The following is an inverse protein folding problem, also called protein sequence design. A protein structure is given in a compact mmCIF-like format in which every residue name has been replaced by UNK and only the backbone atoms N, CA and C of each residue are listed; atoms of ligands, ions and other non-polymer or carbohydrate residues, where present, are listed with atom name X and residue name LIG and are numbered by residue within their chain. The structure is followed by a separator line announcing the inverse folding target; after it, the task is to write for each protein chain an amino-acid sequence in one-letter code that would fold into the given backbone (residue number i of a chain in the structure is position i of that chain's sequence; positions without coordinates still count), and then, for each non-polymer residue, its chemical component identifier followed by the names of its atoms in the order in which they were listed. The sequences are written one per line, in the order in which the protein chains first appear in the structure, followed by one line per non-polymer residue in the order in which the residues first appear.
data_IF_327060356274
#
_entry.id   IF_327060356274
#
_cell.length_a   1.000
_cell.length_b   1.000
_cell.length_c   1.000
_cell.angle_alpha   90.00
_cell.angle_beta   90.00
_cell.angle_gamma   90.00
#
_symmetry.space_group_name_H-M   'P 1'
#
loop_
_entity.id
_entity.type
_entity.pdbx_description
1 polymer ?
#
# COMPACT_ATOMS: atom_id res chain seq x y z
N UNK A 1 -10.74 11.72 4.55
CA UNK A 1 -10.55 10.29 5.40
C UNK A 1 -10.93 9.26 5.26
N UNK A 2 -10.67 8.06 5.95
CA UNK A 2 -10.75 6.82 5.54
C UNK A 2 -11.15 6.18 6.79
N UNK A 3 -11.81 4.94 7.21
CA UNK A 3 -12.27 4.29 8.37
C UNK A 3 -12.11 3.04 8.11
N UNK A 4 -11.47 1.69 8.74
CA UNK A 4 -12.20 0.54 8.35
C UNK A 4 -13.09 -0.12 9.95
N UNK A 5 -14.15 -0.57 9.43
CA UNK A 5 -15.00 -1.39 10.20
C UNK A 5 -15.24 -2.40 9.76
N UNK A 6 -15.80 -3.88 10.83
CA UNK A 6 -15.91 -4.68 10.33
C UNK A 6 -17.78 -4.56 10.69
N UNK A 7 -18.47 -5.32 9.95
CA UNK A 7 -19.95 -5.91 9.98
C UNK A 7 -20.35 -7.41 10.19
N UNK A 8 -21.39 -7.73 11.19
CA UNK A 8 -21.48 -9.06 11.56
C UNK A 8 -23.04 -9.02 10.59
N UNK A 9 -22.66 -10.38 9.47
CA UNK A 9 -23.96 -10.32 8.46
C UNK A 9 -23.50 -12.28 9.26
N UNK A 10 -25.01 -12.31 10.18
CA UNK A 10 -24.82 -13.23 10.78
C UNK A 10 -23.39 -14.28 10.74
N UNK A 11 -23.55 -15.53 10.62
CA UNK A 11 -22.40 -16.26 10.84
C UNK A 11 -21.11 -15.75 9.91
N UNK A 12 -20.87 -14.59 9.51
CA UNK A 12 -19.92 -13.96 8.88
C UNK A 12 -19.85 -12.73 8.87
N UNK A 13 -18.46 -12.21 9.74
CA UNK A 13 -18.08 -10.81 9.43
C UNK A 13 -17.22 -10.38 8.66
N UNK A 14 -17.79 -9.23 8.12
CA UNK A 14 -17.28 -8.62 6.58
C UNK A 14 -16.64 -7.07 6.91
N UNK A 15 -15.35 -7.21 6.61
CA UNK A 15 -14.97 -5.92 6.55
C UNK A 15 -15.06 -4.67 5.61
N UNK A 16 -15.35 -3.86 5.94
CA UNK A 16 -15.87 -2.46 4.90
C UNK A 16 -14.62 -1.25 4.97
N UNK A 17 -14.69 -0.64 4.04
CA UNK A 17 -14.14 0.45 3.91
C UNK A 17 -15.04 1.61 3.78
N UNK A 18 -15.16 3.05 4.58
CA UNK A 18 -16.04 4.18 4.66
C UNK A 18 -15.06 5.12 4.23
N UNK A 19 -15.35 5.69 3.15
CA UNK A 19 -14.57 6.73 2.76
C UNK A 19 -15.29 8.03 3.20
N UNK A 20 -14.57 9.35 4.29
CA UNK A 20 -14.86 10.56 3.91
C UNK A 20 -14.65 11.81 2.91
N UNK A 21 -15.26 12.31 2.73
CA UNK A 21 -14.86 13.38 1.34
C UNK A 21 -15.35 14.41 2.32
N UNK A 22 -14.48 15.37 1.53
CA UNK A 22 -14.77 16.88 1.94
C UNK A 22 -14.56 17.31 -0.14
N UNK A 23 -15.37 18.64 0.19
CA UNK A 23 -15.27 19.11 -1.38
C UNK A 23 -14.33 20.35 -1.44
N UNK A 24 -13.95 20.79 -2.48
CA UNK A 24 -12.76 21.38 -3.01
C UNK A 24 -13.50 22.32 -3.77
N UNK A 25 -13.90 23.69 -3.27
CA UNK A 25 -14.47 24.44 -4.43
C UNK A 25 -13.26 25.16 -5.45
N UNK A 26 -13.72 25.41 -6.42
CA UNK A 26 -13.13 26.16 -7.89
C UNK A 26 -12.39 24.98 -8.78
N UNK A 27 -11.97 23.68 -7.79
CA UNK A 27 -11.36 22.49 -8.55
C UNK A 27 -12.27 21.86 -9.65
N UNK A 28 -11.84 21.29 -10.35
CA UNK A 28 -12.37 20.57 -11.06
C UNK A 28 -11.45 18.98 -11.17
N UNK A 29 -12.42 17.85 -11.72
CA UNK A 29 -10.79 16.59 -12.31
C UNK A 29 -10.80 16.96 -13.77
N UNK A 30 -9.73 16.44 -13.85
CA UNK A 30 -8.86 16.67 -15.12
C UNK A 30 -8.56 14.99 -15.59
N UNK A 31 -8.28 14.57 -14.67
CA UNK A 31 -7.76 12.86 -15.00
C UNK A 31 -7.53 12.36 -13.45
N UNK A 32 -8.31 10.96 -13.93
CA UNK A 32 -8.16 9.95 -12.67
C UNK A 32 -7.08 8.44 -12.63
N UNK A 33 -6.27 8.50 -11.55
CA UNK A 33 -5.60 7.21 -12.29
C UNK A 33 -5.61 6.47 -10.81
N UNK A 34 -5.79 5.01 -10.85
CA UNK A 34 -5.63 4.35 -9.47
C UNK A 34 -4.12 3.26 -9.63
N UNK A 35 -3.88 3.83 -8.18
CA UNK A 35 -2.30 3.07 -7.96
C UNK A 35 -2.01 2.09 -9.08
N UNK A 36 -1.01 1.15 -9.54
CA UNK A 36 -0.84 0.50 -10.01
C UNK A 36 -0.58 -1.13 -8.83
N UNK A 37 -0.94 -2.13 -9.24
CA UNK A 37 -0.25 -2.95 -8.32
C UNK A 37 1.07 -3.09 -8.32
N UNK A 38 1.86 -3.04 -7.08
CA UNK A 38 3.02 -2.88 -6.78
C UNK A 38 3.95 -4.07 -7.91
N UNK A 39 4.21 -3.16 -8.73
CA UNK A 39 5.28 -3.84 -9.63
C UNK A 39 6.76 -4.46 -8.38
N UNK A 40 6.78 -5.51 -8.51
CA UNK A 40 8.45 -6.13 -7.98
C UNK A 40 9.39 -5.30 -8.90
N UNK A 41 9.47 -4.39 -8.40
CA UNK A 41 10.86 -3.23 -8.81
C UNK A 41 11.91 -4.37 -8.29
N UNK A 42 12.18 -5.24 -8.77
CA UNK A 42 13.59 -5.80 -9.01
C UNK A 42 13.74 -5.15 -10.53
N UNK A 43 13.86 -4.22 -10.75
CA UNK A 43 14.76 -3.44 -11.17
C UNK A 43 15.99 -3.59 -10.89
N UNK A 44 17.00 -4.73 -10.92
CA UNK A 44 18.03 -4.64 -10.49
C UNK A 44 19.02 -3.33 -11.28
N UNK A 45 19.59 -2.74 -11.01
CA UNK A 45 20.35 -1.95 -11.49
C UNK A 45 21.35 -2.79 -11.12
N UNK A 46 22.15 -3.02 -11.99
CA UNK A 46 23.77 -3.75 -12.49
C UNK A 46 24.91 -2.87 -12.54
N UNK A 47 25.43 -2.88 -11.33
CA UNK A 47 26.85 -2.04 -12.09
C UNK A 47 27.22 -3.64 -12.77
N UNK A 48 27.72 -3.97 -13.79
CA UNK A 48 28.38 -4.76 -13.77
C UNK A 48 29.69 -4.71 -13.31
N UNK A 49 30.59 -5.96 -13.07
CA UNK A 49 31.99 -5.81 -12.28
C UNK A 49 32.33 -6.71 -11.33
N UNK A 50 33.00 -8.00 -11.71
CA UNK A 50 33.43 -8.75 -10.56
C UNK A 50 33.27 -9.96 -9.67
N UNK A 51 33.37 -11.12 -9.69
CA UNK A 51 33.82 -12.55 -9.07
C UNK A 51 34.16 -12.39 -7.94
N UNK A 52 33.54 -12.93 -6.79
CA UNK A 52 34.51 -14.46 -6.35
C UNK A 52 33.60 -14.75 -4.38
N UNK A 53 33.75 -15.79 -4.56
CA UNK A 53 33.70 -16.16 -3.27
C UNK A 53 32.66 -16.22 -2.01
N UNK A 54 31.48 -17.66 -1.67
CA UNK A 54 32.11 -17.77 -0.63
C UNK A 54 31.95 -16.81 0.64
N UNK A 55 30.93 -17.49 1.95
CA UNK A 55 31.66 -17.37 2.82
C UNK A 55 29.75 -17.71 3.88
N UNK A 56 29.83 -18.62 4.68
CA UNK A 56 29.04 -19.34 5.26
C UNK A 56 29.03 -18.50 6.29
N UNK A 57 27.70 -18.22 7.24
CA UNK A 57 27.92 -17.92 8.90
C UNK A 57 26.59 -17.93 9.25
N UNK A 58 26.39 -18.74 10.70
CA UNK A 58 25.23 -19.37 10.93
C UNK A 58 24.95 -18.51 12.67
N UNK A 59 23.66 -18.27 12.40
CA UNK A 59 22.61 -18.29 13.80
C UNK A 59 23.03 -17.49 15.35
N UNK A 60 21.60 -16.85 15.56
CA UNK A 60 21.32 -17.14 16.87
C UNK A 60 21.80 -15.34 17.41
N UNK A 61 20.36 -14.86 18.54
CA UNK A 61 20.32 -13.59 18.98
C UNK A 61 19.52 -13.22 19.49
N UNK A 62 18.40 -14.21 20.09
CA UNK A 62 17.30 -13.80 20.66
C UNK A 62 17.25 -12.57 21.35
N UNK A 63 16.48 -11.59 20.93
CA UNK A 63 15.93 -10.58 22.46
C UNK A 63 14.12 -10.47 21.90
N UNK A 64 13.45 -10.53 23.18
CA UNK A 64 12.19 -10.96 23.26
C UNK A 64 11.78 -9.57 23.46
N UNK A 65 10.63 -9.28 22.75
CA UNK A 65 9.56 -8.04 22.77
C UNK A 65 8.68 -8.33 22.39
N UNK A 66 7.47 -8.38 23.95
CA UNK A 66 6.29 -9.47 23.67
C UNK A 66 5.43 -8.12 23.29
N UNK A 67 5.31 -8.16 21.83
CA UNK A 67 4.62 -7.19 21.18
C UNK A 67 4.29 -7.04 19.77
N UNK A 68 5.15 -8.17 19.47
CA UNK A 68 5.75 -8.56 18.05
C UNK A 68 4.49 -9.66 17.40
N UNK A 69 4.08 -10.57 18.03
CA UNK A 69 3.04 -12.05 17.73
C UNK A 69 2.27 -11.50 16.83
N UNK A 70 1.05 -10.63 16.80
CA UNK A 70 0.10 -9.99 15.88
C UNK A 70 0.44 -9.70 14.72
N UNK A 71 1.62 -8.94 14.51
CA UNK A 71 1.95 -8.08 13.75
C UNK A 71 3.05 -8.87 12.28
N UNK A 72 3.44 -10.09 12.87
CA UNK A 72 3.56 -11.10 12.45
C UNK A 72 2.83 -11.98 11.29
N UNK A 73 1.33 -11.88 11.86
CA UNK A 73 0.16 -12.63 11.42
C UNK A 73 -0.10 -11.93 10.40
N UNK A 74 -0.14 -10.61 10.69
CA UNK A 74 -1.04 -9.88 9.74
C UNK A 74 -0.08 -9.53 8.32
N UNK A 75 0.76 -9.04 8.29
CA UNK A 75 1.66 -8.99 7.36
C UNK A 75 2.20 -10.30 6.44
N UNK A 76 1.31 -11.93 6.32
CA UNK A 76 1.40 -12.84 5.84
C UNK A 76 0.01 -12.50 5.02
N UNK A 77 -0.90 -11.98 5.70
CA UNK A 77 -2.34 -11.34 4.75
C UNK A 77 -2.50 -10.00 4.13
N UNK A 78 -1.77 -9.40 4.69
CA UNK A 78 -1.93 -7.87 4.12
C UNK A 78 -1.04 -7.38 3.74
N UNK A 79 -1.31 -6.56 2.32
CA UNK A 79 0.08 -6.48 1.75
C UNK A 79 0.11 -4.41 2.30
N UNK A 80 1.35 -4.55 2.89
CA UNK A 80 2.37 -3.58 4.02
C UNK A 80 2.98 -2.72 3.01
N UNK A 81 2.81 -2.86 0.98
CA UNK A 81 3.25 -1.39 0.63
C UNK A 81 2.74 -0.32 0.58
N UNK A 82 3.11 0.73 0.61
CA UNK A 82 2.84 1.98 1.28
C UNK A 82 2.93 2.39 -0.84
N UNK A 83 1.85 3.22 -0.62
CA UNK A 83 1.69 4.19 -2.64
C UNK A 83 1.40 5.54 -2.38
N UNK A 84 2.17 6.57 -2.52
CA UNK A 84 1.56 7.70 -2.61
C UNK A 84 2.05 8.31 -3.99
N UNK A 85 1.52 9.30 -4.13
CA UNK A 85 1.66 10.49 -5.29
C UNK A 85 1.39 11.65 -4.53
N UNK A 86 2.21 12.57 -4.73
CA UNK A 86 2.75 14.19 -4.27
C UNK A 86 3.17 14.71 -5.43
N UNK A 87 3.39 16.37 -4.69
CA UNK A 87 3.84 17.32 -5.80
C UNK A 87 4.91 16.95 -6.54
N UNK A 88 5.99 15.89 -6.00
CA UNK A 88 6.93 15.40 -7.24
C UNK A 88 6.50 14.78 -8.33
N UNK A 89 5.48 14.23 -7.87
CA UNK A 89 5.16 12.85 -9.10
C UNK A 89 4.42 14.37 -10.32
N UNK A 90 4.98 13.91 -11.96
CA UNK A 90 4.54 15.44 -12.39
C UNK A 90 2.86 14.73 -12.78
N UNK A 91 1.90 15.77 -13.12
CA UNK A 91 1.96 17.03 -12.96
C UNK A 91 1.73 17.87 -11.79
N UNK A 92 2.37 17.33 -10.87
CA UNK A 92 1.97 17.86 -9.00
C UNK A 92 0.73 18.08 -8.57
N UNK A 93 -0.38 18.17 -9.09
CA UNK A 93 -1.85 18.32 -8.21
C UNK A 93 -2.76 17.28 -8.42
N UNK A 94 -1.45 16.11 -7.05
CA UNK A 94 -2.45 14.81 -7.32
C UNK A 94 -3.42 15.15 -5.89
N UNK A 95 -5.00 14.64 -6.04
CA UNK A 95 -6.00 14.78 -4.73
C UNK A 95 -6.14 13.35 -4.72
N UNK A 96 -6.39 12.63 -3.50
CA UNK A 96 -6.96 11.28 -3.24
C UNK A 96 -8.56 11.32 -3.18
N UNK A 97 -9.02 11.09 -4.14
CA UNK A 97 -10.25 10.96 -4.59
C UNK A 97 -11.38 9.58 -4.20
N UNK A 98 -10.37 8.65 -4.19
CA UNK A 98 -11.14 7.06 -4.10
C UNK A 98 -10.12 6.57 -3.45
N UNK A 99 -10.69 4.83 -2.82
CA UNK A 99 -10.00 3.86 -2.19
C UNK A 99 -10.78 2.66 -2.45
N UNK A 100 -10.36 1.90 -2.93
CA UNK A 100 -10.83 0.46 -2.48
C UNK A 100 -10.23 -0.56 -1.92
N UNK A 101 -11.29 -1.69 -0.90
CA UNK A 101 -10.28 -2.41 -0.27
C UNK A 101 -10.50 -3.92 -1.05
N UNK A 102 -9.48 -4.84 -1.48
CA UNK A 102 -9.71 -6.00 -2.31
C UNK A 102 -8.79 -6.44 -1.93
N UNK A 103 -8.54 -8.32 -2.61
CA UNK A 103 -7.67 -8.75 -2.62
C UNK A 103 -6.90 -9.15 -3.78
N UNK A 104 -5.39 -8.98 -3.55
CA UNK A 104 -4.29 -9.34 -4.66
C UNK A 104 -3.72 -10.32 -4.21
N UNK A 105 -3.44 -11.47 -5.36
CA UNK A 105 -1.77 -12.41 -4.78
C UNK A 105 -1.83 -12.73 -3.99
N UNK A 106 -3.57 -13.26 -3.36
CA UNK A 106 -3.92 -13.83 -1.51
C UNK A 106 -3.40 -12.81 -0.26
N UNK A 107 -3.42 -11.37 -0.68
CA UNK A 107 -3.47 -10.16 -0.09
C UNK A 107 -4.55 -9.39 0.25
N UNK A 108 -4.65 -9.07 1.53
CA UNK A 108 -5.65 -7.93 1.73
C UNK A 108 -4.71 -6.51 0.86
N UNK A 109 -5.66 -6.06 0.05
CA UNK A 109 -4.50 -4.58 -0.04
C UNK A 109 -5.64 -3.45 -0.19
N UNK A 110 -4.90 -2.09 -0.52
CA UNK A 110 -5.71 -1.08 -0.17
C UNK A 110 -5.23 -0.28 -1.67
N UNK A 111 -6.39 -0.13 -2.68
CA UNK A 111 -5.57 0.52 -3.45
C UNK A 111 -6.32 2.36 -4.10
N UNK A 112 -5.77 2.90 -4.21
CA UNK A 112 -5.92 4.43 -4.00
C UNK A 112 -5.85 5.09 -5.29
N UNK A 113 -7.23 5.90 -5.37
CA UNK A 113 -7.26 6.61 -6.66
C UNK A 113 -7.15 8.51 -6.80
N UNK A 114 -6.24 8.27 -7.53
CA UNK A 114 -5.58 9.80 -7.46
C UNK A 114 -5.86 10.47 -8.89
N UNK A 115 -6.74 11.77 -8.21
CA UNK A 115 -6.70 12.77 -9.47
C UNK A 115 -5.74 13.92 -9.89
N UNK A 116 -5.70 14.41 -10.33
CA UNK A 116 -5.37 15.40 -10.90
C UNK A 116 -6.25 16.74 -10.83
N UNK A 117 -6.10 17.59 -10.22
CA UNK A 117 -7.24 18.99 -9.89
C UNK A 117 -6.54 19.78 -11.34
N UNK A 118 -7.84 20.51 -11.95
CA UNK A 118 -7.54 21.85 -12.57
C UNK A 118 -8.15 22.76 -11.61
N UNK A 119 -7.65 23.79 -11.51
CA UNK A 119 -7.87 25.04 -10.69
C UNK A 119 -8.31 26.52 -11.73
#
# INVERSE_FOLDING_TARGET
GAQLGVWDFGAKSVLHLKLLFSKVPGCTIRRSVWDHSPSNTSTAERPDGGSTSLLHDRTSGNKKGDSSSQTGKLAKIVDMVEMSKGPQDIPGHWLVTGAKIGVDKGKIALRVKYSLLNY
#
